data_IF_256749596937
#
_entry.id   IF_256749596937
#
_cell.length_a   1.000
_cell.length_b   1.000
_cell.length_c   1.000
_cell.angle_alpha   90.00
_cell.angle_beta   90.00
_cell.angle_gamma   90.00
#
_symmetry.space_group_name_H-M   'P 1'
#
loop_
_entity.id
_entity.type
_entity.pdbx_description
1 polymer ?
#
# COMPACT_ATOMS: atom_id res chain seq x y z
N UNK A 1 -15.36 -23.95 -19.14
CA UNK A 1 -15.63 -22.84 -18.17
C UNK A 1 -16.49 -21.55 -18.96
N UNK A 2 -18.06 -21.34 -17.97
CA UNK A 2 -19.07 -20.27 -18.65
C UNK A 2 -18.12 -19.37 -18.33
N UNK A 3 -18.31 -18.30 -19.34
CA UNK A 3 -17.86 -17.01 -19.03
C UNK A 3 -19.26 -16.52 -18.64
N UNK A 4 -19.26 -15.64 -17.18
CA UNK A 4 -20.21 -15.29 -17.03
C UNK A 4 -20.18 -14.17 -17.47
N UNK A 5 -21.40 -13.78 -18.59
CA UNK A 5 -21.95 -12.26 -18.88
C UNK A 5 -21.80 -11.14 -18.03
N UNK A 6 -21.03 -10.33 -17.84
CA UNK A 6 -21.37 -9.08 -16.98
C UNK A 6 -23.00 -8.62 -17.15
N UNK A 7 -23.26 -7.87 -16.34
CA UNK A 7 -24.87 -7.23 -16.05
C UNK A 7 -24.49 -6.05 -17.07
N UNK A 8 -25.20 -5.36 -17.61
CA UNK A 8 -25.65 -4.05 -18.17
C UNK A 8 -25.78 -3.21 -17.25
N UNK A 9 -25.42 -1.64 -18.21
CA UNK A 9 -25.89 -0.81 -17.45
C UNK A 9 -27.47 -0.08 -16.24
N UNK A 10 -28.08 -0.79 -16.54
CA UNK A 10 -29.24 -0.81 -16.36
C UNK A 10 -29.52 -1.66 -15.23
N UNK A 11 -28.89 -3.13 -15.21
CA UNK A 11 -28.79 -4.22 -14.02
C UNK A 11 -27.78 -3.48 -13.01
N UNK A 12 -27.27 -2.64 -13.44
CA UNK A 12 -25.91 -2.09 -12.17
C UNK A 12 -26.68 -0.85 -11.38
N UNK A 13 -27.18 -0.36 -12.38
CA UNK A 13 -27.70 0.71 -11.23
C UNK A 13 -29.10 0.56 -10.31
N UNK A 14 -29.66 -0.65 -10.60
CA UNK A 14 -31.21 -1.89 -10.00
C UNK A 14 -30.24 -2.08 -8.94
N UNK A 15 -29.23 -2.83 -9.39
CA UNK A 15 -28.46 -3.20 -7.46
C UNK A 15 -27.67 -2.06 -7.08
N UNK A 16 -27.17 -1.06 -7.88
CA UNK A 16 -27.13 0.13 -6.65
C UNK A 16 -28.31 0.92 -6.24
N UNK A 17 -29.04 1.28 -6.27
CA UNK A 17 -30.66 1.12 -5.55
C UNK A 17 -31.03 0.37 -4.88
N UNK A 18 -31.18 -1.07 -4.97
CA UNK A 18 -31.34 -1.96 -3.80
C UNK A 18 -30.51 -1.80 -2.89
N UNK A 19 -28.95 -1.67 -3.09
CA UNK A 19 -28.19 -1.58 -1.86
C UNK A 19 -28.19 -0.92 -0.66
N UNK A 20 -28.50 0.74 -1.95
CA UNK A 20 -28.91 1.42 -1.32
C UNK A 20 -30.21 1.76 -0.13
N UNK A 21 -31.30 1.26 -0.86
CA UNK A 21 -32.39 1.28 0.07
C UNK A 21 -32.09 -0.27 1.04
N UNK A 22 -31.60 -1.16 0.78
CA UNK A 22 -31.66 -2.44 1.79
C UNK A 22 -30.28 -2.37 2.65
N UNK A 23 -29.03 -1.23 2.71
CA UNK A 23 -27.84 -1.48 3.32
C UNK A 23 -27.12 -0.38 2.90
N UNK A 24 -28.00 0.93 3.70
CA UNK A 24 -27.56 1.93 3.78
C UNK A 24 -25.86 2.25 3.96
N UNK A 25 -25.34 1.72 5.10
CA UNK A 25 -24.24 1.89 6.04
C UNK A 25 -23.53 1.07 4.87
N UNK A 26 -23.57 0.35 4.37
CA UNK A 26 -22.54 -0.65 2.94
C UNK A 26 -22.41 0.29 2.00
N UNK A 27 -23.51 0.88 1.21
CA UNK A 27 -23.83 1.76 0.13
C UNK A 27 -22.51 3.07 0.09
N UNK A 28 -23.37 3.34 2.05
CA UNK A 28 -22.24 4.62 2.29
C UNK A 28 -20.78 4.07 2.15
N UNK A 29 -20.31 3.24 2.72
CA UNK A 29 -18.94 2.83 2.86
C UNK A 29 -18.51 2.57 1.41
N UNK A 30 -19.58 2.10 0.57
CA UNK A 30 -18.82 2.13 -1.41
C UNK A 30 -18.77 2.82 -1.92
N UNK A 31 -19.63 3.84 -1.39
CA UNK A 31 -19.95 5.13 -1.94
C UNK A 31 -18.41 6.04 -1.88
N UNK A 32 -18.56 6.04 -0.71
CA UNK A 32 -16.98 6.38 0.09
C UNK A 32 -15.67 5.99 -0.22
N UNK A 33 -15.37 4.88 -0.23
CA UNK A 33 -14.13 4.59 -0.88
C UNK A 33 -14.67 4.58 -2.52
N UNK A 34 -15.79 4.96 -3.27
CA UNK A 34 -15.42 5.81 -4.50
C UNK A 34 -14.82 7.51 -4.27
N UNK A 35 -15.57 7.62 -3.54
CA UNK A 35 -15.40 9.32 -2.96
C UNK A 35 -14.11 9.91 -2.28
N UNK A 36 -13.10 8.47 -1.57
CA UNK A 36 -11.97 8.80 -1.26
C UNK A 36 -11.08 9.41 -2.69
N UNK A 37 -11.07 10.80 -2.65
CA UNK A 37 -10.65 11.67 -3.67
C UNK A 37 -9.11 10.69 -4.51
N UNK A 38 -9.19 11.18 -5.59
CA UNK A 38 -8.36 10.03 -6.35
C UNK A 38 -6.84 10.73 -5.76
N UNK A 39 -6.35 9.66 -4.77
CA UNK A 39 -4.99 10.18 -3.89
C UNK A 39 -4.67 11.44 -4.40
N UNK A 40 -4.50 12.37 -3.89
CA UNK A 40 -4.24 13.25 -4.50
C UNK A 40 -2.47 13.02 -4.93
N UNK A 41 -1.97 13.50 -6.27
CA UNK A 41 -0.97 12.59 -7.00
C UNK A 41 0.36 12.89 -5.87
N UNK A 42 0.42 11.77 -5.01
CA UNK A 42 1.23 11.75 -4.00
C UNK A 42 2.86 12.12 -4.59
N UNK A 43 3.72 13.01 -4.49
CA UNK A 43 4.63 13.54 -5.17
C UNK A 43 6.19 12.32 -4.67
N UNK A 44 5.97 11.55 -5.71
CA UNK A 44 7.03 9.92 -5.97
C UNK A 44 8.10 10.38 -5.39
N UNK A 45 8.79 11.53 -5.99
CA UNK A 45 9.83 12.38 -5.57
C UNK A 45 10.45 12.14 -4.21
N UNK A 46 9.49 11.96 -3.10
CA UNK A 46 9.12 12.20 -1.49
C UNK A 46 9.69 10.67 -1.02
N UNK A 47 9.66 9.63 -2.09
CA UNK A 47 10.04 7.95 -1.23
C UNK A 47 11.16 8.16 -1.11
N UNK A 48 12.64 8.52 -1.73
CA UNK A 48 13.63 8.84 -0.67
C UNK A 48 14.33 9.25 0.16
N UNK A 49 13.67 11.01 0.47
CA UNK A 49 13.14 11.38 1.77
C UNK A 49 12.99 10.63 2.78
N UNK A 50 11.71 9.75 2.73
CA UNK A 50 11.05 9.02 3.78
C UNK A 50 11.87 7.38 3.85
N UNK A 51 12.69 7.80 2.79
CA UNK A 51 13.47 6.17 3.86
C UNK A 51 14.36 6.63 4.34
N UNK A 52 15.15 7.75 3.53
CA UNK A 52 16.69 8.43 4.99
C UNK A 52 15.43 8.56 5.99
N UNK A 53 14.64 9.34 6.63
CA UNK A 53 14.01 9.58 7.88
C UNK A 53 13.44 8.05 8.20
N UNK A 54 12.87 7.30 7.65
CA UNK A 54 12.69 5.67 8.39
C UNK A 54 14.15 5.46 8.84
N UNK A 55 15.30 5.24 8.07
CA UNK A 55 16.43 4.82 8.24
C UNK A 55 17.26 5.08 9.58
N UNK A 56 17.05 6.75 10.00
CA UNK A 56 16.94 7.22 10.63
C UNK A 56 16.02 7.15 12.25
N UNK A 57 14.97 6.70 12.10
CA UNK A 57 13.63 6.46 13.42
C UNK A 57 14.55 5.20 13.64
N UNK A 58 15.10 3.98 12.84
CA UNK A 58 15.50 2.69 13.28
C UNK A 58 16.97 2.87 13.67
N UNK A 59 17.48 4.13 13.74
CA UNK A 59 19.19 3.90 13.91
C UNK A 59 19.99 3.10 13.32
N UNK A 60 19.30 3.08 11.81
CA UNK A 60 20.52 2.75 11.05
C UNK A 60 21.14 3.42 10.05
N UNK A 61 22.16 2.79 9.49
CA UNK A 61 22.65 4.05 8.02
C UNK A 61 22.04 3.18 6.81
N UNK A 62 21.72 3.68 5.99
CA UNK A 62 21.02 3.63 4.61
C UNK A 62 21.92 2.37 3.99
N UNK A 63 23.05 2.60 3.86
CA UNK A 63 24.07 1.37 2.92
C UNK A 63 23.83 0.01 3.52
N UNK A 64 23.96 0.28 5.17
CA UNK A 64 23.53 -1.05 5.81
C UNK A 64 22.14 -2.02 4.76
N UNK A 65 20.86 -0.99 4.75
CA UNK A 65 20.29 -1.74 4.29
C UNK A 65 19.74 -1.57 3.02
N UNK A 66 20.74 -0.89 2.37
CA UNK A 66 20.63 -1.27 0.27
C UNK A 66 21.67 -2.56 0.17
N UNK A 67 22.37 -2.96 1.08
CA UNK A 67 23.53 -3.98 0.87
C UNK A 67 22.25 -5.61 1.02
N UNK A 68 22.81 -5.82 0.08
CA UNK A 68 22.48 -7.41 -0.27
C UNK A 68 22.78 -8.96 0.81
N UNK A 69 23.13 -8.10 1.52
CA UNK A 69 23.83 -9.45 2.67
C UNK A 69 22.60 -10.06 3.52
N UNK A 70 23.08 -11.20 3.61
CA UNK A 70 21.74 -12.09 4.00
C UNK A 70 20.97 -12.35 5.67
N UNK A 71 21.34 -10.92 5.75
CA UNK A 71 20.43 -10.33 7.13
C UNK A 71 19.06 -10.07 7.37
N UNK A 72 18.46 -10.84 7.76
CA UNK A 72 17.14 -11.37 8.10
C UNK A 72 16.32 -9.90 8.70
N UNK A 73 17.18 -8.88 9.32
CA UNK A 73 17.05 -8.26 10.45
C UNK A 73 16.45 -6.82 9.11
N UNK A 74 17.58 -6.77 8.28
CA UNK A 74 17.56 -5.53 7.17
C UNK A 74 16.76 -5.83 6.15
N UNK A 75 16.03 -6.95 5.73
CA UNK A 75 14.98 -7.41 5.23
C UNK A 75 14.16 -6.96 5.67
N UNK A 76 13.73 -7.58 6.55
CA UNK A 76 12.46 -6.94 7.85
C UNK A 76 12.11 -5.71 7.82
N UNK A 77 13.19 -4.81 8.10
CA UNK A 77 13.18 -2.83 8.16
C UNK A 77 12.85 -2.72 6.59
N UNK A 78 13.13 -2.85 5.30
CA UNK A 78 12.70 -2.80 4.16
C UNK A 78 11.54 -3.17 4.24
N UNK A 79 11.06 -4.53 4.24
CA UNK A 79 9.65 -4.79 4.37
C UNK A 79 8.93 -4.15 5.11
N UNK A 80 9.12 -3.76 5.88
CA UNK A 80 8.08 -2.28 7.07
C UNK A 80 7.57 -1.21 6.59
N UNK A 81 9.63 -0.63 5.91
CA UNK A 81 9.24 0.44 5.16
C UNK A 81 8.62 0.65 3.62
N UNK A 82 8.59 -0.60 2.76
CA UNK A 82 8.00 -0.61 1.64
C UNK A 82 6.24 -0.54 2.02
N UNK A 83 6.47 -1.04 3.24
CA UNK A 83 4.64 -1.33 3.61
C UNK A 83 4.10 0.15 3.86
N UNK A 84 4.77 0.45 4.90
CA UNK A 84 4.68 2.17 5.13
C UNK A 84 4.27 2.87 4.01
N UNK A 85 5.01 3.07 3.33
CA UNK A 85 5.22 3.95 1.31
C UNK A 85 3.96 3.13 0.75
N UNK A 86 3.27 1.90 0.62
CA UNK A 86 2.47 1.00 0.01
C UNK A 86 1.24 1.56 0.83
N UNK A 87 0.97 2.21 2.38
CA UNK A 87 -0.32 2.37 3.04
C UNK A 87 -0.12 4.03 2.90
N UNK A 88 0.59 4.69 2.74
CA UNK A 88 0.38 6.12 2.41
C UNK A 88 -0.04 6.60 0.79
N UNK A 89 1.00 5.87 -0.20
CA UNK A 89 0.65 6.05 -1.31
C UNK A 89 -1.03 5.53 -1.98
N UNK A 90 -1.46 4.21 -1.27
CA UNK A 90 -2.36 3.73 -1.49
C UNK A 90 -2.94 3.04 -0.49
N UNK A 91 -3.37 3.93 0.34
CA UNK A 91 -4.36 3.23 1.65
C UNK A 91 -5.27 2.73 1.11
N UNK A 92 -6.35 2.68 0.29
CA UNK A 92 -6.98 1.62 -0.57
C UNK A 92 -7.00 0.26 -0.26
N UNK A 93 -5.42 -0.24 -0.70
CA UNK A 93 -4.97 -1.70 -1.03
C UNK A 93 -5.11 -2.19 0.62
N UNK A 94 -4.93 -1.24 1.88
CA UNK A 94 -5.62 -2.11 2.94
C UNK A 94 -6.72 -3.11 3.07
N UNK A 95 -7.63 -2.75 2.53
CA UNK A 95 -8.93 -3.33 2.71
C UNK A 95 -9.17 -4.22 1.15
N UNK A 96 -8.28 -3.90 0.32
CA UNK A 96 -9.02 -5.13 -0.70
C UNK A 96 -8.55 -6.44 -0.93
N UNK A 97 -8.28 -7.62 0.33
CA UNK A 97 -8.80 -8.85 0.29
C UNK A 97 -7.98 -9.78 -1.42
N UNK A 98 -9.25 -9.02 -2.35
CA UNK A 98 -8.45 -9.93 -3.53
C UNK A 98 -7.40 -8.86 -4.26
N UNK A 99 -6.77 -9.60 -4.56
CA UNK A 99 -4.94 -9.41 -4.54
C UNK A 99 -5.25 -9.35 -6.32
N UNK A 100 -6.60 -7.84 -6.97
CA UNK A 100 -5.95 -7.71 -8.45
C UNK A 100 -5.65 -6.17 -8.22
N UNK A 101 -4.23 -5.71 -7.73
CA UNK A 101 -3.41 -4.89 -7.53
C UNK A 101 -3.00 -4.37 -9.25
N UNK A 102 -3.85 -3.21 -9.77
CA UNK A 102 -3.28 -2.34 -10.15
C UNK A 102 -2.13 -1.43 -9.66
N UNK A 103 -1.42 -2.00 -9.02
CA UNK A 103 0.05 -1.37 -8.45
C UNK A 103 0.18 -0.39 -9.20
N UNK A 104 0.58 1.16 -9.63
CA UNK A 104 0.57 1.93 -10.26
C UNK A 104 1.69 1.26 -10.45
N UNK A 105 2.57 1.28 -11.64
CA UNK A 105 4.00 0.98 -12.07
C UNK A 105 5.32 1.92 -11.97
N UNK A 106 4.69 3.55 -11.27
CA UNK A 106 5.48 4.56 -11.02
C UNK A 106 5.77 4.53 -9.85
N UNK A 107 4.89 3.86 -8.67
CA UNK A 107 4.94 3.33 -7.36
C UNK A 107 5.50 2.71 -6.93
N UNK A 108 5.98 1.14 -7.64
CA UNK A 108 6.49 0.27 -7.44
C UNK A 108 8.11 0.82 -7.88
N UNK A 109 8.40 1.23 -9.34
CA UNK A 109 9.17 1.95 -10.03
C UNK A 109 10.05 2.97 -8.79
N UNK A 110 9.37 3.93 -8.08
CA UNK A 110 9.93 4.60 -7.01
C UNK A 110 10.46 4.13 -5.89
N UNK A 111 9.86 3.28 -5.61
CA UNK A 111 10.38 2.17 -4.38
C UNK A 111 11.66 1.45 -4.50
N UNK A 112 11.58 0.84 -6.06
CA UNK A 112 12.40 0.14 -6.76
C UNK A 112 13.96 0.78 -6.66
N UNK A 113 13.60 1.98 -7.11
CA UNK A 113 14.66 2.83 -7.18
C UNK A 113 15.64 3.44 -6.03
N UNK A 114 14.71 3.56 -4.68
CA UNK A 114 15.29 3.88 -3.30
C UNK A 114 15.96 2.20 -2.37
N UNK A 115 14.86 1.27 -2.87
CA UNK A 115 15.71 0.00 -2.20
C UNK A 115 17.14 -0.51 -2.60
N UNK A 116 17.17 0.17 -4.21
CA UNK A 116 18.26 -0.21 -5.16
C UNK A 116 17.89 -1.62 -4.92
N UNK A 117 17.16 -2.41 -5.39
CA UNK A 117 16.08 -3.81 -5.71
C UNK A 117 16.21 -4.16 -7.11
N UNK A 118 15.77 -5.18 -7.73
CA UNK A 118 14.81 -5.65 -9.44
C UNK A 118 13.29 -5.04 -8.90
N UNK A 119 12.81 -4.77 -9.99
CA UNK A 119 11.65 -4.74 -10.09
C UNK A 119 10.68 -5.82 -9.83
N UNK A 120 10.90 -7.07 -10.25
CA UNK A 120 10.61 -8.45 -10.31
C UNK A 120 10.55 -8.36 -8.55
N UNK A 121 11.90 -8.17 -7.54
CA UNK A 121 12.16 -8.63 -6.29
C UNK A 121 11.38 -7.66 -5.68
N UNK A 122 10.81 -6.29 -6.26
CA UNK A 122 10.12 -5.76 -5.05
C UNK A 122 8.47 -5.76 -5.34
N UNK A 123 8.06 -6.14 -6.73
CA UNK A 123 6.88 -6.73 -7.03
C UNK A 123 6.35 -7.80 -5.80
N UNK A 124 7.62 -8.84 -6.00
CA UNK A 124 7.34 -9.79 -5.05
C UNK A 124 7.31 -9.33 -3.58
N UNK A 125 7.58 -9.26 -3.19
CA UNK A 125 8.23 -8.31 -1.81
C UNK A 125 6.76 -7.48 -1.78
N UNK A 126 6.42 -6.14 -1.99
CA UNK A 126 5.05 -6.25 -1.73
C UNK A 126 3.92 -7.24 -1.84
N UNK A 127 3.40 -7.86 -2.43
CA UNK A 127 2.50 -9.07 -2.41
C UNK A 127 2.97 -9.20 -1.42
N UNK A 128 4.19 -10.14 -0.85
CA UNK A 128 4.22 -11.04 0.19
C UNK A 128 4.07 -10.43 1.51
N UNK A 129 4.50 -9.15 1.62
CA UNK A 129 3.93 -7.63 2.67
C UNK A 129 2.64 -7.61 2.96
N UNK A 130 1.94 -7.67 2.22
CA UNK A 130 0.37 -7.39 2.21
C UNK A 130 -0.23 -9.03 2.94
N UNK A 131 0.26 -9.55 2.62
CA UNK A 131 -0.40 -11.04 3.58
C UNK A 131 0.45 -10.80 4.59
N UNK A 132 1.71 -10.31 4.87
CA UNK A 132 2.29 -10.18 6.22
C UNK A 132 1.57 -9.24 6.94
N UNK A 133 1.22 -8.54 6.99
CA UNK A 133 0.18 -7.49 7.26
C UNK A 133 -1.58 -7.90 7.52
N UNK A 134 -1.94 -8.74 6.88
CA UNK A 134 -3.04 -9.18 7.48
C UNK A 134 -2.82 -10.67 8.28
N UNK A 135 -1.99 -11.29 8.00
CA UNK A 135 -2.22 -12.44 9.26
C UNK A 135 -0.73 -12.07 9.88
N UNK A 136 -0.28 -11.07 10.73
CA UNK A 136 0.73 -10.64 11.39
C UNK A 136 0.57 -9.34 12.39
N UNK A 137 -0.08 -9.04 13.37
CA UNK A 137 -0.09 -8.25 13.89
C UNK A 137 1.02 -7.43 14.53
N UNK A 138 2.38 -7.81 15.35
CA UNK A 138 3.53 -7.66 15.21
C UNK A 138 3.77 -6.68 14.09
N UNK A 139 4.11 -7.44 12.93
CA UNK A 139 4.22 -6.48 11.30
C UNK A 139 3.54 -5.35 11.06
N UNK A 140 2.00 -5.56 11.53
CA UNK A 140 1.46 -4.58 11.33
C UNK A 140 1.15 -3.18 12.16
N UNK A 141 1.57 -3.67 13.61
CA UNK A 141 2.50 -2.57 14.88
C UNK A 141 3.52 -1.77 14.10
N UNK A 142 4.46 -2.51 13.75
CA UNK A 142 6.10 -2.05 13.39
C UNK A 142 5.53 -0.84 11.59
N UNK A 143 4.65 -1.40 10.83
CA UNK A 143 3.93 -0.83 9.86
C UNK A 143 3.40 0.29 10.57
N UNK A 144 2.43 0.73 11.28
CA UNK A 144 1.73 1.52 12.04
C UNK A 144 2.59 2.93 12.44
N UNK A 145 4.06 2.01 13.57
CA UNK A 145 4.94 2.90 13.75
C UNK A 145 5.79 4.08 12.66
N UNK A 146 5.72 3.19 11.75
CA UNK A 146 6.59 3.69 10.39
C UNK A 146 5.96 4.91 9.99
N UNK A 147 4.14 4.35 9.64
CA UNK A 147 3.50 5.29 8.87
C UNK A 147 3.27 6.53 9.68
N UNK A 148 3.17 6.33 10.77
CA UNK A 148 2.85 7.45 12.00
C UNK A 148 3.97 8.64 11.71
N UNK A 149 5.02 7.87 12.08
CA UNK A 149 6.60 9.35 12.28
C UNK A 149 6.39 9.35 10.81
N UNK A 150 6.58 8.86 9.48
CA UNK A 150 6.41 9.34 8.15
C UNK A 150 5.55 10.56 7.95
N UNK A 151 4.10 10.66 8.03
CA UNK A 151 3.44 11.50 8.26
C UNK A 151 3.65 12.46 9.41
N UNK A 152 4.49 12.09 10.99
CA UNK A 152 4.42 13.90 11.63
C UNK A 152 5.55 14.22 11.13
N UNK A 153 6.28 14.20 10.17
CA UNK A 153 7.42 14.40 9.52
C UNK A 153 6.86 15.46 8.06
N UNK A 154 5.88 14.81 7.62
CA UNK A 154 5.02 15.58 6.33
C UNK A 154 3.94 14.98 6.51
N UNK A 155 3.37 16.35 7.05
CA UNK A 155 1.59 16.27 7.35
C UNK A 155 0.58 16.22 6.34
N UNK A 156 1.51 16.91 4.80
CA UNK A 156 1.02 16.89 3.46
C UNK A 156 1.17 15.83 3.02
N UNK A 157 0.92 14.92 3.12
CA UNK A 157 0.83 13.33 2.64
C UNK A 157 -0.17 12.36 3.05
#
# INVERSE_FOLDING_TARGET
MQKVSGFSSNEYQLIGKLVVEREPAFAANIVNSFRVSPAKERDLSKIPQFFTSYCQMRGVEQEALLVTSGDRTNKQLIRVFVSAIMRLYCPELSLLVKFQMKVRSGLVQGIQRTINRTLSNTTVMIRQNLILETVYDDFREDVDAAVNHLLALNPEV
#
